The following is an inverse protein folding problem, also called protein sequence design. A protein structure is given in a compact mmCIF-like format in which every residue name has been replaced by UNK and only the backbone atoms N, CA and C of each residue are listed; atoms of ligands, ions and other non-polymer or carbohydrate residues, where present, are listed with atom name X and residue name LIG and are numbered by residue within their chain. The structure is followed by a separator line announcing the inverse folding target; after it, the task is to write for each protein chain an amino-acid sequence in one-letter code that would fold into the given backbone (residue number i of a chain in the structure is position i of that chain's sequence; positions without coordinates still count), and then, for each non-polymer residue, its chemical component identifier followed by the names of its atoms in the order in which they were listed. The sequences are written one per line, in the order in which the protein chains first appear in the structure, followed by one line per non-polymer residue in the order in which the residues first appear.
data_IF_693116178860
#
_entry.id   IF_693116178860
#
_cell.length_a   1.000
_cell.length_b   1.000
_cell.length_c   1.000
_cell.angle_alpha   90.00
_cell.angle_beta   90.00
_cell.angle_gamma   90.00
#
_symmetry.space_group_name_H-M   'P 1'
#
loop_
_entity.id
_entity.type
_entity.pdbx_description
1 polymer ?
#
# COMPACT_ATOMS: atom_id res chain seq x y z
N UNK A 1 21.77 13.70 16.08
CA UNK A 1 23.31 14.27 15.42
C UNK A 1 23.15 15.38 16.06
N UNK A 2 24.19 16.22 16.11
CA UNK A 2 23.97 17.86 16.21
C UNK A 2 25.44 18.38 15.21
N UNK A 3 24.99 19.10 14.19
CA UNK A 3 25.70 20.09 13.52
C UNK A 3 26.10 21.35 13.86
N UNK A 4 27.25 21.66 13.89
CA UNK A 4 28.12 23.28 14.59
C UNK A 4 28.26 23.72 12.80
N UNK A 5 27.73 24.55 12.43
CA UNK A 5 27.91 25.30 10.83
C UNK A 5 28.31 26.74 11.41
N UNK A 6 30.12 27.24 11.11
CA UNK A 6 29.94 28.52 11.25
C UNK A 6 30.05 29.04 9.68
N UNK A 7 29.25 30.33 9.72
CA UNK A 7 29.18 31.00 8.78
C UNK A 7 29.12 32.65 9.37
N UNK A 8 29.75 33.52 8.41
CA UNK A 8 29.97 35.38 8.97
C UNK A 8 29.00 36.09 8.17
N UNK A 9 27.86 35.12 6.86
CA UNK A 9 26.69 36.20 6.21
C UNK A 9 25.83 35.32 6.05
N UNK A 10 25.39 34.38 6.25
CA UNK A 10 24.06 33.61 5.57
C UNK A 10 22.71 34.33 5.63
N UNK A 11 21.82 34.37 4.80
CA UNK A 11 20.34 34.94 5.35
C UNK A 11 19.43 33.78 5.86
N UNK A 12 18.27 34.03 6.00
CA UNK A 12 17.59 32.75 6.07
C UNK A 12 17.19 31.44 5.23
N UNK A 13 17.23 32.24 3.86
CA UNK A 13 16.90 31.35 2.45
C UNK A 13 18.30 30.25 2.73
N UNK A 14 19.89 30.52 2.96
CA UNK A 14 20.89 29.90 2.50
C UNK A 14 21.15 29.05 4.24
N UNK A 15 20.07 29.48 5.15
CA UNK A 15 20.13 28.24 5.84
C UNK A 15 19.48 27.47 5.92
N UNK A 16 18.32 27.77 5.27
CA UNK A 16 17.16 26.67 4.80
C UNK A 16 18.05 25.96 3.60
N UNK A 17 19.17 26.40 2.75
CA UNK A 17 19.31 25.44 2.21
C UNK A 17 20.42 24.08 2.90
N UNK A 18 21.35 24.78 3.75
CA UNK A 18 22.32 23.93 4.47
C UNK A 18 21.81 23.05 5.38
N UNK A 19 20.33 23.36 6.22
CA UNK A 19 19.48 22.70 6.53
C UNK A 19 19.10 21.36 5.83
N UNK A 20 18.28 21.39 4.70
CA UNK A 20 18.33 20.66 3.26
C UNK A 20 19.77 19.90 3.04
N UNK A 21 20.93 20.22 3.19
CA UNK A 21 21.92 18.98 2.54
C UNK A 21 22.20 18.58 4.29
N UNK A 22 21.85 18.63 5.19
CA UNK A 22 22.14 18.11 6.25
C UNK A 22 21.27 17.08 6.84
N UNK A 23 20.46 16.55 6.48
CA UNK A 23 19.37 15.87 6.66
C UNK A 23 18.72 15.45 5.66
N UNK A 24 18.33 14.00 6.05
CA UNK A 24 17.46 13.41 4.79
C UNK A 24 15.90 13.90 5.11
N UNK A 25 15.09 14.82 3.87
CA UNK A 25 14.02 15.30 4.36
C UNK A 25 12.75 14.02 4.75
N UNK A 26 13.06 12.39 3.67
CA UNK A 26 11.94 11.11 4.16
C UNK A 26 12.01 11.27 5.68
N UNK A 27 13.16 11.20 6.40
CA UNK A 27 13.54 10.00 7.86
C UNK A 27 13.89 11.45 8.62
N UNK A 28 14.02 12.69 8.47
CA UNK A 28 14.88 13.36 9.45
C UNK A 28 14.20 14.86 9.86
N UNK A 29 14.93 15.40 11.02
CA UNK A 29 13.93 16.97 10.91
C UNK A 29 15.17 17.92 11.74
N UNK A 30 15.08 19.02 11.13
CA UNK A 30 16.25 20.19 11.73
C UNK A 30 15.24 20.82 12.55
N UNK A 31 16.12 20.98 14.25
CA UNK A 31 15.65 21.93 15.19
C UNK A 31 16.56 22.58 15.59
N UNK A 32 16.02 23.93 16.05
CA UNK A 32 16.94 25.39 16.59
C UNK A 32 17.63 25.06 17.69
N UNK A 33 16.67 23.80 18.65
CA UNK A 33 17.42 23.49 19.91
C UNK A 33 17.28 22.13 20.18
N UNK A 34 18.33 22.40 21.35
CA UNK A 34 18.22 20.47 21.77
C UNK A 34 17.00 19.94 21.99
N UNK A 35 16.39 20.77 23.05
CA UNK A 35 15.67 20.52 23.37
C UNK A 35 13.76 20.66 23.32
N UNK A 36 14.25 21.36 21.62
CA UNK A 36 12.86 20.47 21.01
C UNK A 36 12.39 19.15 20.31
N UNK A 37 13.81 18.47 20.37
CA UNK A 37 13.81 17.16 19.47
C UNK A 37 13.17 16.29 21.15
N UNK A 38 12.87 16.48 22.36
CA UNK A 38 12.14 15.77 23.22
C UNK A 38 10.65 16.20 23.33
N UNK A 39 10.17 16.76 22.78
CA UNK A 39 8.56 17.02 21.90
C UNK A 39 8.04 15.50 21.44
N UNK A 40 8.59 15.02 21.13
CA UNK A 40 8.38 14.37 19.62
C UNK A 40 8.34 13.14 20.35
N UNK A 41 8.43 12.61 21.62
CA UNK A 41 8.67 11.30 21.83
C UNK A 41 7.53 10.93 22.63
N UNK A 42 6.53 11.94 23.08
CA UNK A 42 5.34 11.87 23.82
C UNK A 42 4.35 10.94 22.35
N UNK A 43 3.78 9.73 23.05
CA UNK A 43 2.75 8.71 22.49
C UNK A 43 1.24 9.55 21.67
N UNK A 44 0.75 10.30 20.75
CA UNK A 44 -0.58 10.80 20.80
C UNK A 44 -1.37 10.29 21.07
N UNK A 45 -2.84 11.04 21.50
CA UNK A 45 -3.94 10.22 22.22
C UNK A 45 -4.57 9.54 21.08
N UNK A 46 -5.33 8.13 21.60
CA UNK A 46 -5.83 7.47 20.24
C UNK A 46 -6.59 8.09 19.57
N UNK A 47 -6.74 8.09 18.55
CA UNK A 47 -7.97 8.73 17.34
C UNK A 47 -9.23 8.09 17.74
N UNK A 48 -10.47 8.33 17.87
CA UNK A 48 -11.73 8.21 17.42
C UNK A 48 -11.73 7.46 16.07
N UNK A 49 -12.61 6.41 15.88
CA UNK A 49 -13.02 6.13 14.52
C UNK A 49 -14.14 6.93 14.20
N UNK A 50 -13.39 7.52 12.19
CA UNK A 50 -14.93 7.85 12.03
C UNK A 50 -15.72 7.40 10.99
N UNK A 51 -17.03 7.80 11.78
CA UNK A 51 -17.80 7.53 10.74
C UNK A 51 -18.07 8.21 9.38
N UNK A 52 -18.41 7.51 8.04
CA UNK A 52 -18.99 8.15 6.61
C UNK A 52 -20.39 8.74 6.95
N UNK A 53 -20.97 9.66 6.46
CA UNK A 53 -22.43 9.98 6.06
C UNK A 53 -23.18 9.62 5.07
N UNK A 54 -23.32 7.77 4.82
CA UNK A 54 -23.74 7.47 3.71
C UNK A 54 -25.26 7.78 3.76
N UNK A 55 -25.96 7.53 5.14
CA UNK A 55 -27.43 7.50 5.32
C UNK A 55 -28.22 8.99 4.80
N UNK A 56 -27.24 9.86 5.59
CA UNK A 56 -27.63 11.28 5.01
C UNK A 56 -27.31 12.27 3.93
N UNK A 57 -25.86 11.91 3.23
CA UNK A 57 -25.37 12.27 2.43
C UNK A 57 -25.08 11.39 0.78
N UNK A 58 -25.71 10.60 0.58
CA UNK A 58 -25.58 9.42 -0.14
C UNK A 58 -24.84 9.36 -0.51
N UNK A 59 -24.58 8.64 -1.92
CA UNK A 59 -23.26 8.32 -2.76
C UNK A 59 -22.22 9.31 -2.34
N UNK A 60 -22.25 10.71 -2.43
CA UNK A 60 -21.35 12.05 -2.22
C UNK A 60 -20.72 11.78 -1.12
N UNK A 61 -20.99 11.39 0.34
CA UNK A 61 -20.19 11.12 1.20
C UNK A 61 -19.06 9.95 0.73
N UNK A 62 -19.22 8.92 0.06
CA UNK A 62 -18.34 8.12 -0.30
C UNK A 62 -17.31 8.77 -1.22
N UNK A 63 -17.94 8.94 -2.33
CA UNK A 63 -17.19 10.13 -3.14
C UNK A 63 -15.70 10.71 -2.39
N UNK A 64 -16.37 11.50 -1.45
CA UNK A 64 -15.65 12.84 -0.38
C UNK A 64 -14.66 11.55 0.11
N UNK A 65 -14.97 10.44 0.72
CA UNK A 65 -14.69 9.84 1.31
C UNK A 65 -13.10 9.00 0.58
N UNK A 66 -13.44 8.50 -0.22
CA UNK A 66 -12.32 8.27 -1.29
C UNK A 66 -11.28 9.42 -1.79
N UNK A 67 -11.96 10.35 -1.99
CA UNK A 67 -10.82 11.36 -2.35
C UNK A 67 -10.08 12.02 -0.50
N UNK A 68 -10.92 12.07 0.45
CA UNK A 68 -9.79 12.42 1.83
C UNK A 68 -9.27 11.00 2.17
N UNK A 69 -9.12 10.17 1.92
CA UNK A 69 -8.43 8.59 2.24
C UNK A 69 -7.96 8.27 1.43
N UNK A 70 -7.71 8.47 0.08
CA UNK A 70 -7.16 7.81 -0.63
C UNK A 70 -7.40 6.52 -1.62
N UNK A 71 -8.25 6.23 -1.58
CA UNK A 71 -9.02 4.75 -1.32
C UNK A 71 -8.62 4.94 -2.71
N UNK A 72 -8.54 5.38 -3.68
CA UNK A 72 -8.42 4.83 -5.02
C UNK A 72 -9.60 3.94 -5.69
N UNK A 73 -11.10 3.80 -5.51
CA UNK A 73 -12.01 3.15 -5.68
C UNK A 73 -12.32 3.50 -7.17
N UNK A 74 -13.15 2.63 -7.70
CA UNK A 74 -13.65 2.94 -9.05
C UNK A 74 -15.07 3.27 -8.98
N UNK A 75 -15.76 3.36 -9.59
CA UNK A 75 -17.23 3.64 -9.86
C UNK A 75 -18.02 2.76 -9.18
N UNK A 76 -18.10 1.33 -9.52
CA UNK A 76 -18.41 0.41 -9.25
C UNK A 76 -18.23 -0.03 -7.91
N UNK A 77 -17.10 0.34 -7.73
CA UNK A 77 -16.89 -0.32 -6.40
C UNK A 77 -17.31 0.98 -5.06
N UNK A 78 -17.68 1.71 -5.68
CA UNK A 78 -18.69 3.10 -5.07
C UNK A 78 -19.96 2.36 -4.91
N UNK A 79 -20.22 1.70 -6.35
CA UNK A 79 -21.85 1.33 -6.31
C UNK A 79 -22.69 0.70 -5.48
N UNK A 80 -21.10 -0.31 -5.41
CA UNK A 80 -21.19 -1.63 -4.34
C UNK A 80 -21.61 -1.92 -2.77
N UNK A 81 -20.29 -0.34 -2.34
CA UNK A 81 -20.35 -0.03 -0.70
C UNK A 81 -21.79 1.10 -0.59
N UNK A 82 -22.17 1.06 -1.64
CA UNK A 82 -23.45 2.08 -0.95
C UNK A 82 -24.72 1.35 -1.11
N UNK A 83 -24.82 0.48 -2.08
CA UNK A 83 -25.24 -0.81 -1.77
C UNK A 83 -25.51 -1.44 -0.76
N UNK A 84 -24.26 -2.57 -0.05
CA UNK A 84 -24.00 -3.01 0.80
C UNK A 84 -24.60 -2.21 2.35
N UNK A 85 -23.51 -1.25 2.28
CA UNK A 85 -24.36 -0.35 3.46
C UNK A 85 -25.84 0.13 3.65
N UNK A 86 -26.30 0.39 2.71
CA UNK A 86 -27.75 0.91 2.79
C UNK A 86 -28.70 -0.72 3.16
N UNK A 87 -28.29 -1.77 2.78
CA UNK A 87 -28.81 -3.07 2.58
C UNK A 87 -28.79 -3.43 4.53
N UNK A 88 -27.42 -2.94 5.21
CA UNK A 88 -27.12 -2.88 6.28
C UNK A 88 -27.61 -1.55 7.37
N UNK A 89 -28.40 -0.98 7.00
CA UNK A 89 -29.11 0.41 7.53
C UNK A 89 -27.73 1.35 7.79
N UNK A 90 -26.71 0.99 8.16
CA UNK A 90 -26.06 1.93 8.89
C UNK A 90 -24.72 2.55 8.22
N UNK A 91 -24.08 3.23 8.70
CA UNK A 91 -22.76 4.18 7.84
C UNK A 91 -21.93 3.74 8.24
N UNK A 92 -20.94 3.41 7.02
CA UNK A 92 -19.89 2.72 7.10
C UNK A 92 -18.66 3.90 8.04
N UNK A 93 -17.91 2.79 8.86
CA UNK A 93 -16.37 3.49 9.22
C UNK A 93 -15.60 3.60 8.05
N UNK A 94 -14.52 4.89 8.47
CA UNK A 94 -13.34 4.78 7.73
C UNK A 94 -12.57 3.34 7.41
N UNK A 95 -12.42 2.84 8.49
CA UNK A 95 -11.29 1.00 8.58
C UNK A 95 -12.42 0.34 7.76
N UNK A 96 -13.32 0.66 7.81
CA UNK A 96 -14.19 -0.79 6.85
C UNK A 96 -14.16 0.08 5.28
N UNK A 97 -13.84 1.11 5.25
CA UNK A 97 -13.47 1.18 3.43
C UNK A 97 -12.39 1.40 3.29
N UNK A 98 -11.30 1.74 4.13
CA UNK A 98 -9.58 1.27 4.35
C UNK A 98 -9.44 0.03 3.67
N UNK A 99 -9.90 -1.07 4.54
CA UNK A 99 -9.75 -2.22 4.34
C UNK A 99 -10.02 -2.97 3.41
N UNK A 100 -11.67 -2.38 2.62
CA UNK A 100 -12.15 -2.86 1.29
C UNK A 100 -11.01 -2.29 0.21
N UNK A 101 -10.96 -1.02 0.64
CA UNK A 101 -9.62 -0.73 -0.79
C UNK A 101 -8.42 -1.42 -1.07
N UNK A 102 -7.89 -1.68 0.45
CA UNK A 102 -6.75 -2.48 0.59
C UNK A 102 -6.96 -3.93 -0.58
N UNK A 103 -8.18 -4.70 -0.09
CA UNK A 103 -8.12 -6.06 -0.29
C UNK A 103 -8.60 -5.87 -1.67
N UNK A 104 -9.20 -4.88 -2.54
CA UNK A 104 -9.80 -4.83 -3.92
C UNK A 104 -9.20 -4.04 -4.76
N UNK A 105 -7.64 -3.52 -4.13
CA UNK A 105 -6.69 -2.39 -4.64
C UNK A 105 -6.32 -4.02 -5.92
N UNK A 106 -5.93 -3.22 -7.29
CA UNK A 106 -5.24 -4.03 -8.61
C UNK A 106 -4.30 -4.54 -7.79
N UNK A 107 -3.33 -4.54 -7.41
CA UNK A 107 -2.15 -5.15 -6.44
C UNK A 107 -2.44 -6.30 -5.71
N UNK A 108 -3.66 -6.32 -4.82
CA UNK A 108 -4.06 -7.46 -4.43
C UNK A 108 -4.98 -8.51 -5.02
N UNK A 109 -5.74 -7.59 -5.92
CA UNK A 109 -6.60 -8.38 -6.31
C UNK A 109 -6.48 -9.53 -7.83
N UNK A 110 -5.37 -8.53 -8.25
CA UNK A 110 -5.09 -8.85 -10.00
C UNK A 110 -5.81 -9.38 -10.40
N UNK A 111 -6.98 -7.78 -10.56
CA UNK A 111 -7.52 -7.93 -11.63
C UNK A 111 -7.23 -7.98 -13.28
N UNK A 112 -5.60 -7.34 -13.77
CA UNK A 112 -5.45 -7.04 -15.01
C UNK A 112 -5.14 -8.50 -15.49
N UNK A 113 -4.38 -9.64 -14.55
CA UNK A 113 -3.78 -11.20 -14.76
C UNK A 113 -5.60 -11.98 -15.07
N UNK A 114 -6.51 -11.62 -14.19
CA UNK A 114 -8.18 -12.23 -14.44
C UNK A 114 -8.78 -11.89 -14.98
N UNK A 115 -8.60 -10.92 -15.92
CA UNK A 115 -9.34 -9.87 -17.29
C UNK A 115 -9.90 -10.74 -18.02
N UNK A 116 -10.81 -10.37 -18.82
CA UNK A 116 -10.86 -11.26 -20.39
C UNK A 116 -10.55 -10.17 -21.38
N UNK A 117 -9.59 -10.45 -22.25
CA UNK A 117 -8.99 -9.27 -23.24
C UNK A 117 -9.97 -9.42 -24.65
N UNK A 118 -9.81 -8.33 -25.35
CA UNK A 118 -9.72 -8.01 -26.57
C UNK A 118 -8.66 -7.69 -27.54
N UNK A 119 -8.27 -7.89 -28.38
CA UNK A 119 -6.74 -7.31 -29.04
C UNK A 119 -7.15 -7.67 -30.62
N UNK A 120 -7.04 -6.31 -31.15
CA UNK A 120 -7.13 -6.22 -32.22
C UNK A 120 -8.83 -6.18 -32.65
N UNK A 121 -9.66 -6.36 -32.01
CA UNK A 121 -11.07 -6.67 -32.03
C UNK A 121 -11.57 -7.73 -31.87
N UNK A 122 -10.65 -8.60 -31.46
CA UNK A 122 -10.73 -10.29 -30.92
C UNK A 122 -10.85 -10.59 -29.89
N UNK A 123 -11.91 -11.59 -29.04
CA UNK A 123 -11.90 -11.91 -27.95
C UNK A 123 -10.87 -12.79 -27.47
N UNK A 124 -9.95 -12.57 -26.55
CA UNK A 124 -9.31 -13.66 -26.46
C UNK A 124 -9.27 -15.39 -25.09
N UNK A 125 -9.33 -16.32 -25.75
CA UNK A 125 -10.58 -16.84 -24.61
C UNK A 125 -9.75 -17.45 -23.27
N UNK A 126 -8.48 -16.88 -22.95
CA UNK A 126 -7.97 -16.80 -21.64
C UNK A 126 -7.75 -15.60 -21.48
N UNK A 127 -7.74 -15.26 -20.12
CA UNK A 127 -7.15 -14.28 -18.93
C UNK A 127 -5.72 -15.00 -18.86
N UNK A 128 -4.75 -13.53 -18.73
CA UNK A 128 -2.76 -13.88 -18.76
C UNK A 128 -2.95 -14.99 -17.69
N UNK A 129 -3.60 -15.18 -16.40
CA UNK A 129 -3.51 -15.69 -15.24
C UNK A 129 -3.48 -17.12 -15.87
N UNK A 130 -4.64 -17.62 -16.63
CA UNK A 130 -5.02 -18.89 -17.33
C UNK A 130 -4.11 -19.33 -17.85
N UNK A 131 -3.30 -18.42 -18.92
CA UNK A 131 -2.00 -19.19 -19.92
C UNK A 131 -1.13 -19.52 -18.92
N UNK A 132 -0.70 -18.66 -18.05
CA UNK A 132 0.49 -19.38 -16.67
C UNK A 132 0.22 -20.43 -16.57
N UNK A 133 -1.61 -21.07 -15.87
CA UNK A 133 -2.08 -22.15 -15.66
C UNK A 133 -1.53 -22.98 -16.55
N UNK A 134 -1.72 -22.66 -17.63
CA UNK A 134 -1.73 -23.28 -19.14
C UNK A 134 -0.29 -24.10 -18.91
N UNK A 135 0.59 -23.62 -18.67
CA UNK A 135 1.89 -24.13 -18.13
C UNK A 135 2.41 -25.44 -17.37
N UNK A 136 1.69 -25.40 -16.46
CA UNK A 136 1.43 -26.44 -14.91
C UNK A 136 0.25 -27.19 -15.86
N UNK A 137 -0.76 -27.33 -16.68
CA UNK A 137 -1.61 -28.58 -17.07
C UNK A 137 -0.90 -28.96 -18.35
N UNK A 138 0.25 -28.36 -18.82
CA UNK A 138 1.27 -29.25 -19.52
C UNK A 138 2.12 -29.80 -19.10
N UNK A 139 2.68 -29.44 -17.94
CA UNK A 139 3.96 -30.12 -17.41
C UNK A 139 3.97 -29.88 -15.84
N UNK A 140 3.24 -30.43 -15.22
CA UNK A 140 2.87 -31.27 -13.81
C UNK A 140 3.83 -31.84 -12.86
N UNK A 141 5.00 -32.20 -14.08
CA UNK A 141 5.96 -33.03 -13.11
C UNK A 141 7.13 -32.10 -12.24
N UNK A 142 6.87 -32.94 -11.20
CA UNK A 142 7.68 -32.40 -10.10
C UNK A 142 7.37 -31.20 -9.14
N UNK A 143 6.06 -31.18 -9.68
CA UNK A 143 5.32 -29.74 -8.59
C UNK A 143 4.37 -29.90 -7.62
N UNK A 144 4.97 -30.31 -6.60
CA UNK A 144 4.25 -30.43 -5.34
C UNK A 144 2.87 -29.21 -5.10
N UNK A 145 3.19 -28.23 -5.07
CA UNK A 145 2.34 -27.32 -5.06
C UNK A 145 2.17 -26.04 -6.14
N UNK A 146 1.16 -25.90 -6.67
CA UNK A 146 0.96 -24.15 -7.35
C UNK A 146 0.00 -23.23 -7.20
N UNK A 147 0.02 -22.14 -7.56
CA UNK A 147 -1.04 -21.42 -7.33
C UNK A 147 -2.33 -21.46 -6.28
N UNK A 148 -2.07 -22.27 -5.16
CA UNK A 148 -3.24 -22.69 -4.29
C UNK A 148 -2.56 -22.97 -3.18
N UNK A 149 -2.18 -21.70 -2.08
CA UNK A 149 -1.85 -22.39 -0.46
C UNK A 149 -2.00 -22.02 0.56
N UNK A 150 -2.43 -22.83 1.77
CA UNK A 150 -2.77 -22.59 2.75
C UNK A 150 -2.01 -22.92 3.88
N UNK A 151 -1.47 -21.17 4.37
CA UNK A 151 -0.32 -21.78 5.53
C UNK A 151 -1.41 -21.81 6.06
N UNK A 152 -1.40 -23.07 6.67
CA UNK A 152 -1.76 -23.91 7.76
C UNK A 152 -0.48 -25.20 7.98
N UNK A 153 0.34 -25.01 9.01
CA UNK A 153 0.86 -25.93 9.50
C UNK A 153 2.59 -25.95 9.71
N UNK A 154 3.53 -26.63 11.27
CA UNK A 154 4.36 -26.12 10.69
C UNK A 154 5.07 -27.92 10.10
N UNK A 155 5.08 -27.58 8.97
CA UNK A 155 5.56 -28.70 8.41
C UNK A 155 7.43 -28.23 7.93
N UNK A 156 8.00 -28.94 7.81
CA UNK A 156 9.65 -29.40 7.32
C UNK A 156 9.82 -28.60 5.90
N UNK A 157 10.10 -27.47 5.56
CA UNK A 157 10.40 -26.83 4.26
C UNK A 157 11.07 -27.93 3.79
N UNK A 158 10.79 -28.68 2.82
CA UNK A 158 11.82 -29.37 1.94
C UNK A 158 12.58 -28.24 1.03
N UNK A 159 13.49 -28.16 0.98
CA UNK A 159 14.33 -27.02 -0.16
C UNK A 159 13.90 -27.27 -1.87
N UNK A 160 13.18 -26.28 -2.06
CA UNK A 160 13.26 -26.21 -3.33
C UNK A 160 11.83 -25.08 -3.54
N UNK A 161 11.67 -24.26 -2.69
CA UNK A 161 10.61 -23.25 -2.56
C UNK A 161 10.84 -22.13 -3.64
N UNK A 162 11.08 -21.68 -5.12
CA UNK A 162 10.81 -20.48 -5.49
C UNK A 162 9.86 -19.41 -5.35
N UNK A 163 10.23 -18.44 -4.50
CA UNK A 163 8.92 -17.44 -4.35
C UNK A 163 9.54 -15.84 -4.77
N UNK A 164 9.17 -15.50 -5.87
CA UNK A 164 10.13 -13.75 -6.34
C UNK A 164 8.82 -12.98 -6.48
N UNK A 165 9.30 -11.88 -5.77
CA UNK A 165 8.28 -10.69 -5.63
C UNK A 165 8.73 -9.50 -5.27
N UNK A 166 8.20 -9.03 -6.57
CA UNK A 166 8.96 -7.34 -7.21
C UNK A 166 8.28 -6.37 -6.26
N UNK A 167 9.56 -5.35 -6.03
CA UNK A 167 8.47 -4.05 -5.48
C UNK A 167 9.38 -2.95 -5.96
N UNK A 168 8.74 -2.33 -6.97
CA UNK A 168 9.01 -1.44 -7.92
C UNK A 168 8.49 0.02 -7.29
N UNK A 169 7.15 -0.28 -6.60
CA UNK A 169 6.44 0.92 -6.50
C UNK A 169 6.99 1.95 -5.18
N UNK A 170 8.01 1.77 -4.04
CA UNK A 170 8.63 2.47 -3.22
C UNK A 170 9.76 3.25 -3.91
N UNK A 171 9.79 3.67 -5.32
CA UNK A 171 10.48 4.22 -6.15
C UNK A 171 11.03 5.98 -5.29
N UNK A 172 9.82 6.05 -4.76
CA UNK A 172 10.03 7.13 -4.05
C UNK A 172 10.47 7.34 -2.19
N UNK A 173 10.96 6.40 -1.65
CA UNK A 173 11.37 5.94 -0.29
C UNK A 173 13.21 5.87 -0.42
N UNK A 174 14.05 6.30 0.41
CA UNK A 174 15.56 6.38 0.51
C UNK A 174 15.84 4.96 0.36
N UNK A 175 16.82 4.61 -0.46
CA UNK A 175 17.26 3.36 -1.13
C UNK A 175 17.29 2.52 0.32
N UNK A 176 18.17 2.99 1.12
CA UNK A 176 18.40 1.72 2.47
C UNK A 176 17.37 1.60 3.21
N UNK A 177 16.27 2.06 2.91
CA UNK A 177 15.15 1.35 3.47
C UNK A 177 14.15 0.64 2.51
N UNK A 178 14.24 0.66 1.35
CA UNK A 178 14.00 -0.47 0.50
C UNK A 178 14.86 -1.60 0.30
N UNK A 179 16.05 -1.57 0.47
CA UNK A 179 16.32 -2.81 0.46
C UNK A 179 16.30 -3.36 2.10
N UNK A 180 16.20 -2.80 3.32
CA UNK A 180 16.20 -3.55 4.37
C UNK A 180 14.66 -3.97 4.82
N UNK A 181 13.69 -3.52 4.24
CA UNK A 181 12.25 -4.26 4.02
C UNK A 181 12.35 -5.55 3.41
N UNK A 182 13.39 -5.87 2.40
CA UNK A 182 13.67 -7.03 1.81
C UNK A 182 14.07 -8.40 2.54
N UNK A 183 14.82 -7.74 3.14
CA UNK A 183 15.76 -9.08 3.95
C UNK A 183 15.18 -9.13 5.34
N UNK A 184 14.45 -8.20 5.71
CA UNK A 184 13.75 -8.78 7.40
C UNK A 184 12.71 -9.55 6.89
N UNK A 185 12.09 -10.52 6.34
CA UNK A 185 11.81 -11.41 6.28
C UNK A 185 12.47 -12.58 5.42
N UNK A 186 13.16 -12.75 5.75
CA UNK A 186 13.82 -14.58 6.10
C UNK A 186 12.96 -15.48 7.00
N UNK A 187 13.01 -16.11 6.92
CA UNK A 187 11.70 -17.24 7.27
C UNK A 187 11.75 -17.53 8.64
#
# INVERSE_FOLDING_TARGET
MAYYVEASSLNDEQWSQVASELHDRMMESVFGALEEGGKTLRPPPANPVTSVDLLGLGRQALIDANLRLGLALADDEIDYLQDAFQKLGRNPNDIELYMFAQANSEHCRHKIFNADWVIDGEKQPKSLFKMIKNTFEKTPDYVLSAYKRQRRGNGRFSRGALLRRPRNRPLRLPPGRRAYSDEGRNP
#
